data_IF_672644897145
#
_entry.id   IF_672644897145
#
_cell.length_a   1.000
_cell.length_b   1.000
_cell.length_c   1.000
_cell.angle_alpha   90.00
_cell.angle_beta   90.00
_cell.angle_gamma   90.00
#
_symmetry.space_group_name_H-M   'P 1'
#
loop_
_entity.id
_entity.type
_entity.pdbx_description
1 polymer ?
#
# COMPACT_ATOMS: atom_id res chain seq x y z
N UNK A 1 -26.93 5.06 24.27
CA UNK A 1 -26.47 5.84 23.34
C UNK A 1 -25.37 5.58 22.38
N UNK A 2 -26.01 5.66 21.16
CA UNK A 2 -25.13 5.50 19.91
C UNK A 2 -23.85 6.19 20.23
N UNK A 3 -22.95 5.48 20.29
CA UNK A 3 -21.35 6.11 20.08
C UNK A 3 -21.71 6.26 19.03
N UNK A 4 -20.49 7.96 18.93
CA UNK A 4 -20.11 9.19 18.37
C UNK A 4 -18.97 7.72 17.03
N UNK A 5 -19.15 7.23 15.85
CA UNK A 5 -18.47 6.95 14.79
C UNK A 5 -17.67 8.16 14.41
N UNK A 6 -16.47 7.67 14.11
CA UNK A 6 -15.18 8.81 13.93
C UNK A 6 -14.34 7.25 12.65
N UNK A 7 -13.46 8.50 12.38
CA UNK A 7 -12.22 7.64 11.81
C UNK A 7 -11.57 6.55 12.98
N UNK A 8 -11.02 5.50 12.70
CA UNK A 8 -10.14 5.07 13.51
C UNK A 8 -9.12 4.27 12.29
N UNK A 9 -7.83 4.56 12.54
CA UNK A 9 -6.83 4.50 11.73
C UNK A 9 -5.71 2.61 12.56
N UNK A 10 -5.96 2.14 11.84
CA UNK A 10 -5.05 0.61 12.34
C UNK A 10 -3.82 0.36 11.57
N UNK A 11 -2.80 0.33 11.97
CA UNK A 11 -1.51 -0.32 11.55
C UNK A 11 -0.95 -1.58 12.02
N UNK A 12 -1.44 -2.38 10.97
CA UNK A 12 -1.22 -4.21 10.95
C UNK A 12 0.15 -4.01 10.49
N UNK A 13 0.69 -4.98 11.68
CA UNK A 13 1.83 -6.04 10.69
C UNK A 13 1.47 -7.29 10.43
N UNK A 14 1.89 -7.73 9.04
CA UNK A 14 1.46 -9.32 8.52
C UNK A 14 2.59 -10.02 8.34
N UNK A 15 2.23 -11.21 8.41
CA UNK A 15 3.20 -12.12 7.53
C UNK A 15 2.70 -11.81 6.16
N UNK A 16 3.89 -11.87 4.79
CA UNK A 16 3.63 -11.75 3.60
C UNK A 16 3.26 -13.12 2.82
N UNK A 17 1.87 -13.63 3.16
CA UNK A 17 1.35 -14.68 2.48
C UNK A 17 0.34 -14.42 1.58
N UNK A 18 0.02 -15.19 0.92
CA UNK A 18 -1.41 -15.75 0.39
C UNK A 18 -2.79 -15.35 1.31
N UNK A 19 -3.76 -14.73 1.16
CA UNK A 19 -4.55 -14.76 1.58
C UNK A 19 -5.19 -14.14 2.86
N UNK A 20 -3.90 -13.94 2.86
CA UNK A 20 -4.00 -12.58 4.62
C UNK A 20 -4.87 -11.28 4.71
N UNK A 21 -4.61 -10.78 3.31
CA UNK A 21 -5.58 -9.71 3.46
C UNK A 21 -6.83 -9.72 3.27
N UNK A 22 -7.47 -11.48 2.64
CA UNK A 22 -8.76 -11.53 2.68
C UNK A 22 -9.20 -11.80 3.88
N UNK A 23 -8.57 -13.00 5.17
CA UNK A 23 -9.05 -12.75 6.33
C UNK A 23 -9.26 -11.40 7.14
N UNK A 24 -8.68 -10.06 6.94
CA UNK A 24 -8.94 -9.24 7.51
C UNK A 24 -9.90 -8.62 7.17
N UNK A 25 -10.34 -8.37 6.03
CA UNK A 25 -11.71 -8.00 4.88
C UNK A 25 -12.65 -8.73 5.55
N UNK A 26 -12.47 -10.09 6.10
CA UNK A 26 -13.26 -11.06 5.92
C UNK A 26 -13.94 -10.62 7.30
N UNK A 27 -12.72 -10.65 8.58
CA UNK A 27 -13.38 -9.67 9.59
C UNK A 27 -14.27 -8.59 9.95
N UNK A 28 -13.60 -7.37 9.00
CA UNK A 28 -14.31 -6.03 8.65
C UNK A 28 -16.22 -6.42 8.42
N UNK A 29 -15.85 -7.12 6.87
CA UNK A 29 -17.34 -7.57 6.76
C UNK A 29 -18.27 -8.29 7.37
N UNK A 30 -17.82 -9.51 7.86
CA UNK A 30 -18.78 -9.97 9.85
C UNK A 30 -19.13 -9.00 10.60
N UNK A 31 -19.09 -7.85 10.79
CA UNK A 31 -19.01 -6.93 11.68
C UNK A 31 -19.67 -6.34 11.43
N UNK A 32 -20.03 -6.12 10.04
CA UNK A 32 -20.24 -4.72 9.56
C UNK A 32 -19.70 -3.68 9.39
N UNK A 33 -18.33 -3.65 9.61
CA UNK A 33 -17.79 -2.19 9.32
C UNK A 33 -17.10 -2.03 7.93
N UNK A 34 -17.56 -0.68 7.80
CA UNK A 34 -16.57 -0.19 6.09
C UNK A 34 -15.58 -0.31 6.77
N UNK A 35 -14.68 -0.52 5.23
CA UNK A 35 -12.98 -0.31 5.09
C UNK A 35 -13.16 1.09 4.15
N UNK A 36 -13.00 2.41 4.61
CA UNK A 36 -13.11 3.57 3.65
C UNK A 36 -11.56 3.58 3.27
N UNK A 37 -10.26 3.39 3.86
CA UNK A 37 -9.17 3.43 3.10
C UNK A 37 -7.88 2.21 3.42
N UNK A 38 -7.63 1.74 2.40
CA UNK A 38 -7.24 0.21 2.47
C UNK A 38 -5.83 0.55 2.35
N UNK A 39 -3.95 0.85 3.10
CA UNK A 39 -2.68 0.32 1.77
C UNK A 39 -2.34 -0.23 2.53
N UNK A 40 -1.84 -1.22 1.33
CA UNK A 40 -0.94 -2.56 1.96
C UNK A 40 0.38 -2.13 1.21
N UNK A 41 1.73 -2.10 1.76
CA UNK A 41 3.25 -2.19 1.28
C UNK A 41 4.23 -2.96 2.19
N UNK A 42 4.96 -3.39 1.40
CA UNK A 42 6.05 -4.15 1.63
C UNK A 42 6.88 -3.34 3.05
N UNK A 43 7.36 -4.20 4.06
CA UNK A 43 8.40 -3.27 5.05
C UNK A 43 9.68 -3.98 4.41
N UNK A 44 10.65 -3.38 5.48
CA UNK A 44 12.00 -3.42 5.14
C UNK A 44 12.27 -4.92 5.72
N UNK A 45 11.81 -5.94 5.82
CA UNK A 45 11.72 -7.34 6.32
C UNK A 45 10.72 -8.03 5.00
N UNK A 46 11.28 -8.30 4.08
CA UNK A 46 11.11 -9.60 2.74
C UNK A 46 9.47 -10.00 2.96
N UNK A 47 9.56 -10.29 4.33
CA UNK A 47 8.64 -11.47 5.07
C UNK A 47 7.46 -11.29 5.27
N UNK A 48 7.82 -9.73 5.87
CA UNK A 48 6.55 -8.77 6.23
C UNK A 48 5.74 -7.39 5.53
N UNK A 49 4.68 -7.43 5.47
CA UNK A 49 3.64 -6.99 4.95
C UNK A 49 3.05 -5.33 5.98
N UNK A 50 2.82 -4.73 5.49
CA UNK A 50 2.40 -3.73 7.01
C UNK A 50 0.78 -3.33 6.19
N UNK A 51 -0.01 -2.84 6.79
CA UNK A 51 -1.42 -2.20 6.42
C UNK A 51 -1.71 -1.18 7.24
N UNK A 52 -2.40 0.03 6.56
CA UNK A 52 -2.71 0.54 7.23
C UNK A 52 -3.97 0.29 6.49
N UNK A 53 -5.12 0.23 7.52
CA UNK A 53 -6.53 0.46 7.30
C UNK A 53 -7.46 1.53 8.32
N UNK A 54 -8.43 2.16 7.40
CA UNK A 54 -9.17 3.28 8.05
C UNK A 54 -10.70 2.62 8.02
N UNK A 55 -11.17 2.90 9.06
CA UNK A 55 -12.54 2.68 9.25
C UNK A 55 -13.03 3.52 10.20
N UNK A 56 -14.42 4.31 9.90
CA UNK A 56 -15.37 5.29 10.62
C UNK A 56 -16.38 4.23 11.68
N UNK A 57 -16.65 4.12 12.91
CA UNK A 57 -16.46 3.57 13.88
C UNK A 57 -16.80 3.94 15.31
N UNK A 58 -17.07 3.26 16.07
CA UNK A 58 -17.47 4.06 17.99
C UNK A 58 -16.20 3.50 18.21
N UNK A 59 -15.78 4.15 19.79
CA UNK A 59 -14.14 3.50 19.92
C UNK A 59 -14.18 1.87 21.00
N UNK A 60 -15.31 2.05 21.44
CA UNK A 60 -15.68 0.42 21.85
C UNK A 60 -15.54 -0.21 20.58
N UNK A 61 -15.89 -0.15 19.28
CA UNK A 61 -15.71 -1.02 18.32
C UNK A 61 -14.36 -1.36 17.68
N UNK A 62 -13.66 0.18 18.08
CA UNK A 62 -12.26 0.24 17.53
C UNK A 62 -11.48 -1.05 18.64
N UNK A 63 -11.51 -0.97 19.69
CA UNK A 63 -10.89 -1.61 20.48
C UNK A 63 -11.40 -3.28 20.41
N UNK A 64 -12.55 -3.69 19.70
CA UNK A 64 -12.69 -5.32 19.54
C UNK A 64 -12.09 -5.43 18.18
N UNK A 65 -12.36 -4.11 17.47
CA UNK A 65 -11.56 -4.66 16.29
C UNK A 65 -10.02 -4.99 16.10
N UNK A 66 -9.40 -4.52 16.45
CA UNK A 66 -7.99 -4.71 17.30
C UNK A 66 -7.84 -5.51 17.60
N UNK A 67 -8.38 -6.15 19.05
CA UNK A 67 -8.16 -7.46 19.70
C UNK A 67 -9.08 -8.60 18.47
N UNK A 68 -9.42 -8.55 17.89
CA UNK A 68 -10.09 -9.59 16.63
C UNK A 68 -8.85 -9.93 15.35
N UNK A 69 -8.68 -8.77 14.75
CA UNK A 69 -7.18 -8.94 13.90
C UNK A 69 -5.88 -9.22 14.95
N UNK A 70 -5.86 -9.36 16.12
CA UNK A 70 -4.61 -9.70 16.83
C UNK A 70 -4.90 -11.39 16.92
N UNK A 71 -5.81 -11.28 16.96
CA UNK A 71 -6.34 -13.41 17.00
C UNK A 71 -5.91 -14.20 15.41
N UNK A 72 -5.85 -13.04 14.41
CA UNK A 72 -5.18 -13.91 13.21
C UNK A 72 -4.19 -14.58 13.42
N UNK A 73 -3.81 -15.59 12.75
CA UNK A 73 -2.42 -16.55 12.76
C UNK A 73 -1.79 -15.73 12.01
N UNK A 74 -1.76 -15.11 11.09
CA UNK A 74 -0.58 -14.14 10.37
C UNK A 74 -0.48 -12.62 10.85
N UNK A 75 -1.40 -12.20 11.85
CA UNK A 75 -1.06 -10.74 12.29
C UNK A 75 -0.25 -11.02 13.16
N UNK A 76 1.08 -10.46 12.93
CA UNK A 76 2.34 -10.28 13.92
C UNK A 76 2.25 -9.00 15.08
N UNK A 77 1.74 -8.01 14.62
CA UNK A 77 1.18 -6.59 15.53
C UNK A 77 -0.25 -5.76 14.98
N UNK A 78 -0.98 -5.01 15.99
CA UNK A 78 -2.04 -4.41 15.14
C UNK A 78 -2.23 -3.17 16.54
N UNK A 79 -2.11 -2.01 16.02
CA UNK A 79 -2.27 -0.91 16.71
C UNK A 79 -3.00 -0.07 16.32
N UNK A 80 -4.16 0.62 17.05
CA UNK A 80 -5.15 1.86 16.67
C UNK A 80 -4.19 2.77 17.01
N UNK A 81 -3.83 3.74 15.78
CA UNK A 81 -2.80 4.69 16.08
C UNK A 81 -3.82 5.72 16.06
N UNK A 82 -4.88 6.17 16.14
CA UNK A 82 -6.04 7.06 16.02
C UNK A 82 -5.84 8.48 17.19
N UNK A 83 -5.14 8.46 18.39
CA UNK A 83 -5.25 9.07 19.46
C UNK A 83 -3.39 9.61 19.15
N UNK A 84 -2.65 8.43 18.39
CA UNK A 84 -1.06 9.09 18.68
C UNK A 84 -0.51 10.29 17.82
N UNK A 85 -0.10 10.40 18.02
CA UNK A 85 0.99 11.64 17.23
C UNK A 85 1.55 11.10 15.69
N UNK A 86 1.09 10.78 14.81
CA UNK A 86 1.49 10.85 13.31
C UNK A 86 1.50 11.41 12.06
N UNK A 87 2.31 10.92 11.21
CA UNK A 87 2.01 11.45 9.97
C UNK A 87 1.56 10.69 9.25
N UNK A 88 0.55 11.55 8.19
CA UNK A 88 -0.37 10.70 7.23
C UNK A 88 -0.38 11.54 5.92
N UNK A 89 0.05 10.52 4.93
CA UNK A 89 0.07 10.83 3.89
C UNK A 89 -0.83 9.95 2.88
N UNK A 90 -1.18 10.49 1.95
CA UNK A 90 -1.96 10.15 0.87
C UNK A 90 -1.61 10.30 -0.70
N UNK A 91 -1.51 10.04 -1.84
CA UNK A 91 -1.50 10.63 -2.88
C UNK A 91 -2.79 10.57 -3.54
N UNK A 92 -2.74 11.72 -4.31
CA UNK A 92 -3.76 11.70 -5.70
C UNK A 92 -3.00 12.03 -7.12
N UNK A 93 -4.01 11.32 -7.94
CA UNK A 93 -3.85 11.71 -9.47
C UNK A 93 -5.36 12.72 -9.52
N UNK A 94 -4.98 13.87 -10.60
CA UNK A 94 -6.92 14.38 -10.59
C UNK A 94 -6.32 14.65 -12.29
N UNK A 95 -6.53 14.11 -12.93
CA UNK A 95 -6.98 14.72 -14.24
C UNK A 95 -8.04 15.64 -14.40
N UNK A 96 -8.16 16.95 -15.15
CA UNK A 96 -8.55 18.46 -15.12
C UNK A 96 -9.06 18.84 -16.67
N UNK A 97 -9.88 19.29 -17.04
CA UNK A 97 -9.85 19.91 -18.09
C UNK A 97 -9.27 21.07 -17.96
N UNK A 98 -8.30 21.48 -19.17
CA UNK A 98 -7.31 22.72 -19.17
C UNK A 98 -7.98 23.39 -20.47
N UNK A 99 -8.74 24.19 -20.78
CA UNK A 99 -8.24 24.44 -22.13
C UNK A 99 -7.29 25.85 -21.84
N UNK A 100 -6.80 26.33 -23.24
CA UNK A 100 -5.96 27.07 -22.77
C UNK A 100 -6.25 28.69 -22.19
N UNK A 101 -7.58 29.25 -22.22
CA UNK A 101 -7.90 30.35 -21.22
C UNK A 101 -7.62 29.92 -19.64
N UNK A 102 -8.00 28.64 -19.38
CA UNK A 102 -7.58 28.42 -17.85
C UNK A 102 -6.45 27.66 -17.58
N UNK A 103 -5.72 27.13 -18.56
CA UNK A 103 -4.65 26.76 -18.30
C UNK A 103 -3.58 27.34 -17.28
N UNK A 104 -3.09 28.70 -17.09
CA UNK A 104 -2.24 29.50 -16.09
C UNK A 104 -2.78 29.65 -14.79
N UNK A 105 -4.46 30.05 -14.61
CA UNK A 105 -4.90 29.77 -13.86
C UNK A 105 -4.96 28.57 -12.40
N UNK A 106 -4.67 27.84 -13.36
CA UNK A 106 -5.00 25.73 -12.58
C UNK A 106 -3.28 25.81 -12.31
N UNK A 107 -2.69 26.26 -13.17
CA UNK A 107 -0.68 26.16 -12.80
C UNK A 107 -0.37 27.34 -11.58
N UNK A 108 -1.23 28.08 -10.97
CA UNK A 108 -1.21 29.04 -10.05
C UNK A 108 -1.46 28.15 -9.08
N UNK A 109 -2.55 27.41 -9.12
CA UNK A 109 -3.50 26.76 -8.20
C UNK A 109 -2.12 25.55 -7.73
N UNK A 110 -1.98 24.83 -8.81
CA UNK A 110 -0.84 23.71 -8.67
C UNK A 110 0.65 23.83 -7.58
N UNK A 111 0.77 25.56 -7.76
CA UNK A 111 2.01 26.39 -7.05
C UNK A 111 1.42 26.54 -5.54
N UNK A 112 0.38 26.60 -5.78
CA UNK A 112 -0.17 26.94 -4.08
C UNK A 112 0.04 26.07 -3.09
N UNK A 113 -0.98 24.98 -3.65
CA UNK A 113 -1.24 23.75 -3.13
C UNK A 113 0.22 22.62 -3.22
N UNK A 114 1.63 23.03 -3.73
CA UNK A 114 2.35 22.54 -3.96
C UNK A 114 2.24 21.22 -5.06
N UNK A 115 1.46 21.14 -5.76
CA UNK A 115 1.36 19.61 -6.25
C UNK A 115 2.52 19.95 -7.54
N UNK A 116 2.01 18.95 -8.50
CA UNK A 116 2.91 18.85 -9.32
C UNK A 116 2.47 18.81 -10.75
N UNK A 117 2.32 19.02 -11.98
CA UNK A 117 1.59 18.78 -12.76
C UNK A 117 2.56 17.37 -13.35
N UNK A 118 1.77 16.25 -13.90
CA UNK A 118 2.58 14.94 -14.29
C UNK A 118 2.59 14.97 -15.99
N UNK A 119 1.21 15.30 -15.93
CA UNK A 119 1.08 15.14 -17.86
C UNK A 119 0.37 16.33 -18.53
N UNK A 120 0.96 16.67 -19.43
CA UNK A 120 0.44 18.12 -19.68
C UNK A 120 -0.32 17.53 -21.31
N UNK A 121 -1.61 17.65 -21.70
CA UNK A 121 -1.97 17.46 -23.12
C UNK A 121 -2.74 18.72 -23.51
N UNK A 122 -2.93 18.78 -24.76
CA UNK A 122 -3.73 20.38 -25.39
C UNK A 122 -4.90 20.43 -24.20
N UNK A 123 -5.63 19.79 -23.81
CA UNK A 123 -6.97 19.88 -23.71
C UNK A 123 -6.88 19.56 -22.41
N UNK A 124 -6.09 19.19 -21.28
CA UNK A 124 -6.28 18.28 -20.07
C UNK A 124 -4.68 18.73 -19.09
N UNK A 125 -4.76 18.49 -17.74
CA UNK A 125 -3.84 18.52 -17.19
C UNK A 125 -4.11 17.05 -16.04
N UNK A 126 -2.66 16.08 -15.63
CA UNK A 126 -3.07 15.27 -14.82
C UNK A 126 -1.76 16.45 -13.76
N UNK A 127 -2.68 16.50 -12.59
CA UNK A 127 -2.22 16.96 -11.30
C UNK A 127 -1.80 16.12 -10.48
N UNK A 128 -0.61 15.62 -9.79
CA UNK A 128 -0.43 14.79 -8.79
C UNK A 128 -0.09 15.52 -7.63
N UNK A 129 -0.34 15.16 -6.50
CA UNK A 129 -0.48 15.86 -5.11
C UNK A 129 -0.44 14.62 -3.58
N UNK A 130 0.64 15.22 -3.03
CA UNK A 130 0.77 14.11 -1.60
C UNK A 130 0.54 15.13 -0.26
N UNK A 131 0.18 14.73 0.64
CA UNK A 131 -0.09 14.85 1.71
C UNK A 131 -1.23 14.24 2.30
N UNK A 132 -1.49 15.63 3.33
CA UNK A 132 -2.76 14.94 4.57
C UNK A 132 -3.93 15.23 3.56
N UNK A 133 -4.89 14.28 4.65
CA UNK A 133 -6.08 14.27 3.34
C UNK A 133 -6.82 15.69 3.19
N UNK A 134 -6.78 16.71 4.45
CA UNK A 134 -7.61 17.89 4.30
C UNK A 134 -6.90 18.68 3.05
N UNK A 135 -5.56 18.30 2.67
CA UNK A 135 -4.78 19.43 1.59
C UNK A 135 -5.26 18.41 0.70
N UNK A 136 -5.81 17.47 0.27
CA UNK A 136 -6.39 16.85 -1.09
C UNK A 136 -7.30 17.27 -1.43
N UNK A 137 -8.88 16.88 -0.22
CA UNK A 137 -9.65 17.40 -0.46
C UNK A 137 -9.79 19.17 -0.63
N UNK A 138 -9.00 19.96 -0.36
CA UNK A 138 -8.94 21.53 -0.24
C UNK A 138 -8.53 21.48 -1.91
N UNK A 139 -7.52 20.88 -2.23
CA UNK A 139 -7.57 20.94 -3.96
C UNK A 139 -7.93 20.33 -4.77
N UNK A 140 -8.89 19.12 -4.55
CA UNK A 140 -10.51 18.47 -5.13
C UNK A 140 -10.99 19.58 -5.40
N UNK A 141 -11.50 20.13 -4.32
CA UNK A 141 -12.61 21.09 -4.20
C UNK A 141 -12.50 22.55 -5.06
N UNK A 142 -11.16 23.08 -5.33
CA UNK A 142 -10.57 24.20 -5.93
C UNK A 142 -10.89 23.71 -7.19
N UNK A 143 -10.22 22.48 -7.77
CA UNK A 143 -10.25 21.99 -9.26
C UNK A 143 -11.91 21.72 -9.74
N UNK A 144 -13.11 21.60 -9.10
CA UNK A 144 -13.87 20.94 -9.43
C UNK A 144 -14.63 21.92 -10.32
N UNK A 145 -14.24 23.41 -10.51
CA UNK A 145 -15.38 24.26 -11.59
C UNK A 145 -14.27 23.62 -12.58
N UNK A 146 -13.09 23.50 -12.41
CA UNK A 146 -12.49 23.53 -13.97
C UNK A 146 -13.07 22.37 -14.88
N UNK A 147 -14.02 21.54 -14.18
CA UNK A 147 -13.90 20.00 -14.50
C UNK A 147 -13.11 18.96 -14.25
N UNK A 148 -13.17 18.02 -13.24
CA UNK A 148 -12.68 16.93 -13.02
C UNK A 148 -12.95 15.94 -13.92
N UNK A 149 -12.23 15.41 -15.11
CA UNK A 149 -12.33 14.07 -15.45
C UNK A 149 -12.04 12.86 -15.02
N UNK A 150 -11.25 12.49 -14.52
CA UNK A 150 -10.68 11.34 -13.90
C UNK A 150 -10.30 11.61 -12.50
N UNK A 151 -10.12 11.05 -11.29
CA UNK A 151 -9.12 10.96 -10.06
C UNK A 151 -9.12 9.67 -9.27
N UNK A 152 -7.81 9.15 -9.12
CA UNK A 152 -7.18 8.23 -8.15
C UNK A 152 -7.00 8.75 -7.20
N UNK A 153 -7.02 7.74 -5.66
CA UNK A 153 -6.44 8.01 -4.76
C UNK A 153 -5.70 7.32 -4.08
N UNK A 154 -4.60 6.81 -3.99
CA UNK A 154 -4.47 5.80 -2.41
C UNK A 154 -5.01 5.98 -0.99
N UNK A 155 -5.13 5.08 -0.76
CA UNK A 155 -5.23 4.63 0.43
C UNK A 155 -4.22 5.23 1.86
N UNK A 156 -4.61 5.87 2.82
CA UNK A 156 -3.92 6.67 4.36
C UNK A 156 -2.20 5.71 4.01
N UNK A 157 -1.48 6.41 3.99
CA UNK A 157 0.09 5.86 4.74
C UNK A 157 0.15 7.11 6.36
N UNK A 158 0.09 5.83 7.27
CA UNK A 158 0.07 6.51 8.49
C UNK A 158 1.44 6.10 9.33
N UNK A 159 2.34 7.04 10.11
CA UNK A 159 3.65 6.38 10.74
C UNK A 159 3.73 7.18 12.34
N UNK A 160 3.74 6.63 13.14
CA UNK A 160 4.24 7.81 14.23
C UNK A 160 5.29 8.42 14.41
N UNK A 161 5.10 9.51 14.56
CA UNK A 161 6.51 11.03 15.39
C UNK A 161 7.33 10.06 16.02
N UNK A 162 8.33 10.76 16.01
CA UNK A 162 9.57 10.48 17.04
C UNK A 162 10.24 9.25 17.46
N UNK A 163 10.81 9.12 18.12
CA UNK A 163 11.62 7.68 18.69
C UNK A 163 10.94 6.92 19.38
N UNK A 164 9.17 6.97 19.63
CA UNK A 164 8.57 6.28 19.84
C UNK A 164 8.46 3.91 19.62
N UNK A 165 8.84 3.70 20.32
CA UNK A 165 9.07 2.27 20.05
C UNK A 165 7.99 1.44 19.24
N UNK A 166 8.53 0.73 18.06
CA UNK A 166 7.03 -0.20 17.59
C UNK A 166 6.83 -0.74 18.61
N UNK A 167 4.60 -0.88 18.51
CA UNK A 167 4.38 -2.19 19.18
C UNK A 167 5.78 -3.63 19.06
N UNK A 168 5.44 -4.01 19.81
CA UNK A 168 6.78 -5.45 19.54
C UNK A 168 6.01 -5.86 18.51
N UNK A 169 6.89 -6.31 17.56
CA UNK A 169 6.29 -7.23 16.57
C UNK A 169 6.38 -8.55 16.63
N UNK A 170 5.64 -9.76 16.83
CA UNK A 170 5.49 -11.03 16.90
C UNK A 170 6.76 -11.66 15.74
N UNK A 171 7.88 -12.42 15.64
CA UNK A 171 8.67 -12.91 15.00
C UNK A 171 7.52 -13.72 14.09
N UNK A 172 7.83 -13.71 12.49
CA UNK A 172 6.85 -14.46 11.70
C UNK A 172 7.38 -16.18 12.37
N UNK A 173 6.23 -17.05 12.36
CA UNK A 173 6.49 -18.73 11.98
C UNK A 173 7.51 -18.51 11.38
N UNK A 174 8.13 -19.68 11.05
CA UNK A 174 9.53 -20.17 9.74
C UNK A 174 8.22 -20.96 9.28
N UNK A 175 8.61 -20.23 7.69
CA UNK A 175 7.99 -20.66 6.65
C UNK A 175 7.84 -22.50 6.78
N UNK A 176 6.85 -23.17 6.45
CA UNK A 176 6.21 -24.42 6.59
C UNK A 176 7.35 -24.67 5.14
N UNK A 177 8.10 -25.21 4.25
CA UNK A 177 8.75 -25.42 3.68
C UNK A 177 7.83 -26.23 2.85
N UNK A 178 6.90 -25.50 1.92
CA UNK A 178 5.93 -26.06 0.94
C UNK A 178 6.88 -27.86 0.35
N UNK A 179 6.58 -28.51 0.63
CA UNK A 179 7.27 -30.14 0.39
C UNK A 179 6.73 -30.10 -1.73
N UNK A 180 6.14 -29.39 -2.32
CA UNK A 180 5.63 -29.54 -3.58
C UNK A 180 6.98 -28.19 -4.44
N UNK A 181 7.51 -27.57 -3.50
CA UNK A 181 8.24 -26.35 -4.25
C UNK A 181 9.73 -27.45 -3.62
N UNK A 182 10.22 -27.81 -2.97
CA UNK A 182 11.48 -28.61 -2.33
C UNK A 182 11.42 -29.44 -3.68
N UNK A 183 10.60 -30.54 -4.19
CA UNK A 183 10.65 -31.34 -5.60
C UNK A 183 10.91 -30.50 -6.56
N UNK A 184 10.19 -29.52 -6.98
CA UNK A 184 10.89 -28.57 -8.23
C UNK A 184 11.76 -28.14 -8.31
N UNK A 185 12.37 -27.84 -7.26
CA UNK A 185 14.30 -27.02 -6.95
C UNK A 185 15.08 -28.39 -7.45
N UNK A 186 14.58 -30.19 -6.84
CA UNK A 186 15.55 -31.15 -6.91
C UNK A 186 15.24 -31.55 -8.37
N UNK A 187 14.65 -31.30 -9.22
CA UNK A 187 14.08 -32.23 -10.53
C UNK A 187 14.78 -30.87 -11.33
N UNK A 188 14.95 -29.94 -10.88
CA UNK A 188 15.79 -29.16 -12.44
C UNK A 188 17.89 -28.83 -12.19
N UNK A 189 18.05 -30.21 -11.90
CA UNK A 189 19.68 -30.22 -12.40
C UNK A 189 19.91 -30.08 -13.87
N UNK A 190 20.91 -29.49 -14.27
CA UNK A 190 21.22 -29.23 -15.48
C UNK A 190 21.43 -30.54 -16.55
N UNK A 191 20.15 -31.52 -17.36
CA UNK A 191 21.20 -32.71 -17.89
C UNK A 191 22.05 -32.06 -19.44
N UNK A 192 23.01 -31.89 -19.22
CA UNK A 192 23.96 -32.10 -20.27
C UNK A 192 25.27 -30.85 -20.30
N UNK A 193 26.74 -31.10 -19.75
CA UNK A 193 27.77 -30.82 -20.10
C UNK A 193 28.65 -31.59 -20.49
N UNK A 194 28.48 -33.17 -21.26
CA UNK A 194 29.85 -33.41 -21.21
C UNK A 194 29.16 -34.91 -22.60
N UNK A 195 29.62 -33.55 -24.32
CA UNK A 195 30.00 -34.54 -25.24
C UNK A 195 29.99 -33.60 -26.20
N UNK A 196 31.62 -32.91 -26.22
CA UNK A 196 31.82 -32.73 -27.64
C UNK A 196 33.30 -32.10 -27.31
N UNK A 197 34.48 -33.35 -27.16
CA UNK A 197 36.42 -32.44 -27.17
C UNK A 197 37.10 -34.02 -27.33
N UNK A 198 36.70 -34.73 -28.53
CA UNK A 198 37.34 -35.65 -29.28
C UNK A 198 37.43 -35.58 -30.63
N UNK A 199 37.93 -34.51 -31.23
CA UNK A 199 38.63 -34.82 -33.07
C UNK A 199 38.96 -33.52 -33.61
N UNK A 200 40.38 -33.21 -33.23
CA UNK A 200 41.14 -32.77 -34.36
C UNK A 200 42.39 -32.82 -33.84
N UNK A 201 43.67 -33.54 -34.32
CA UNK A 201 44.48 -33.79 -34.90
C UNK A 201 45.07 -33.52 -36.22
N UNK A 202 45.83 -32.34 -36.68
CA UNK A 202 46.45 -32.66 -37.62
C UNK A 202 47.18 -33.54 -37.88
N UNK A 203 47.78 -34.39 -38.83
CA UNK A 203 48.84 -35.24 -39.27
C UNK A 203 49.98 -34.36 -39.81
N UNK A 204 51.13 -34.62 -39.77
CA UNK A 204 52.50 -33.70 -40.17
C UNK A 204 52.39 -34.47 -41.57
N UNK A 205 52.64 -33.96 -42.37
CA UNK A 205 53.88 -34.08 -43.37
C UNK A 205 54.79 -33.25 -44.08
N UNK A 206 56.34 -33.96 -43.43
CA UNK A 206 57.67 -33.83 -44.27
C UNK A 206 57.78 -31.77 -44.66
#
# INVERSE_FOLDING_TARGET
MSERERPHAFVVYVENKPGVLNRIASLFRRRGYNIESLTVGHTERSNVSRMTIVSSIGDGAAHRVEANIYKLVNVLSVEDVTQATTISRSLALVKVAAPEESRHRLMEIVRVFRARVVDLAPRSLIIEITGAEDKIHALVDVLRPFGILEMVRTGQVVMRRGAQERAEIRSPKPAEENPRRAEQKAGAEPRGANALVEADRPAGSV
#
